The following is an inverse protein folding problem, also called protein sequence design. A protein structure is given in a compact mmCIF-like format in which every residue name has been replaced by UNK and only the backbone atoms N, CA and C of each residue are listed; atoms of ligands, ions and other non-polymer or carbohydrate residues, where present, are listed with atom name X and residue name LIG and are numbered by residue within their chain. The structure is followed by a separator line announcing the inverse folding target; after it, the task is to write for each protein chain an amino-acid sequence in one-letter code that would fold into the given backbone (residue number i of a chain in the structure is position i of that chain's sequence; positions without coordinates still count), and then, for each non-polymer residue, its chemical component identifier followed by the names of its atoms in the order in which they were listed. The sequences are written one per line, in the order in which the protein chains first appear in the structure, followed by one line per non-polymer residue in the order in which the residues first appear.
data_IF_040299468433
#
_entry.id   IF_040299468433
#
_cell.length_a   1.000
_cell.length_b   1.000
_cell.length_c   1.000
_cell.angle_alpha   90.00
_cell.angle_beta   90.00
_cell.angle_gamma   90.00
#
_symmetry.space_group_name_H-M   'P 1'
#
loop_
_entity.id
_entity.type
_entity.pdbx_description
1 polymer ?
#
# COMPACT_ATOMS: atom_id res chain seq x y z
N UNK A 1 47.94 23.49 -13.83
CA UNK A 1 46.11 22.75 -14.23
C UNK A 1 45.37 23.36 -13.56
N UNK A 2 44.21 24.13 -14.26
CA UNK A 2 43.70 24.96 -14.14
C UNK A 2 41.92 23.65 -13.85
N UNK A 3 41.79 23.13 -12.87
CA UNK A 3 40.58 22.46 -12.46
C UNK A 3 39.15 23.29 -12.40
N UNK A 4 38.71 23.24 -14.26
CA UNK A 4 37.11 23.67 -13.96
C UNK A 4 36.36 22.96 -13.60
N UNK A 5 35.93 23.17 -11.98
CA UNK A 5 34.65 22.80 -11.37
C UNK A 5 33.11 23.01 -12.52
N UNK A 6 32.71 21.95 -12.99
CA UNK A 6 31.39 21.87 -13.30
C UNK A 6 30.82 22.78 -12.72
N UNK A 7 30.14 23.73 -13.34
CA UNK A 7 28.63 24.42 -12.61
C UNK A 7 27.85 23.79 -12.97
N UNK A 8 26.74 23.11 -11.94
CA UNK A 8 26.07 22.70 -12.21
C UNK A 8 24.66 23.73 -12.02
N UNK A 9 24.25 24.29 -12.90
CA UNK A 9 23.15 25.67 -12.81
C UNK A 9 21.69 24.51 -11.90
N UNK A 10 21.44 25.40 -11.10
CA UNK A 10 20.25 24.91 -10.05
C UNK A 10 18.94 24.58 -11.12
N UNK A 11 18.65 25.45 -11.95
CA UNK A 11 17.80 24.83 -13.33
C UNK A 11 17.84 23.96 -13.79
N UNK A 12 18.71 23.27 -14.05
CA UNK A 12 19.17 22.12 -14.71
C UNK A 12 19.24 20.84 -13.89
N UNK A 13 19.68 21.09 -12.60
CA UNK A 13 19.03 19.80 -11.59
C UNK A 13 17.61 20.09 -11.32
N UNK A 14 16.53 21.24 -11.49
CA UNK A 14 15.64 20.96 -10.89
C UNK A 14 14.94 20.74 -12.37
N UNK A 15 14.91 20.39 -13.46
CA UNK A 15 14.46 20.40 -14.83
C UNK A 15 14.92 18.59 -15.05
N UNK A 16 16.24 18.11 -14.57
CA UNK A 16 15.91 16.80 -14.37
C UNK A 16 15.28 15.87 -13.56
N UNK A 17 15.33 16.25 -11.87
CA UNK A 17 14.30 15.84 -11.13
C UNK A 17 12.51 16.05 -11.55
N UNK A 18 12.74 17.34 -12.04
CA UNK A 18 10.95 17.23 -12.45
C UNK A 18 10.55 16.10 -13.82
N UNK A 19 11.59 15.62 -14.77
CA UNK A 19 11.60 14.69 -15.51
C UNK A 19 11.55 13.74 -15.13
N UNK A 20 12.26 13.26 -14.19
CA UNK A 20 12.52 12.14 -13.10
C UNK A 20 11.42 12.20 -12.91
N UNK A 21 10.84 12.34 -11.96
CA UNK A 21 9.72 12.31 -11.55
C UNK A 21 8.32 12.36 -12.38
N UNK A 22 8.37 12.94 -13.48
CA UNK A 22 7.60 12.73 -14.91
C UNK A 22 7.54 11.11 -15.25
N UNK A 23 8.58 10.92 -15.48
CA UNK A 23 8.65 9.35 -15.53
C UNK A 23 7.78 8.19 -14.39
N UNK A 24 8.25 8.25 -12.85
CA UNK A 24 8.04 7.55 -11.77
C UNK A 24 6.47 7.79 -11.80
N UNK A 25 5.48 8.92 -12.13
CA UNK A 25 4.59 9.19 -12.09
C UNK A 25 3.68 8.30 -13.61
N UNK A 26 4.09 8.46 -14.84
CA UNK A 26 3.71 7.63 -15.97
C UNK A 26 3.92 6.54 -15.59
N UNK A 27 4.95 5.76 -15.14
CA UNK A 27 4.95 4.49 -14.54
C UNK A 27 4.15 4.44 -13.72
N UNK A 28 3.73 4.67 -12.72
CA UNK A 28 2.61 4.27 -11.38
C UNK A 28 1.12 4.37 -12.54
N UNK A 29 1.26 5.02 -13.26
CA UNK A 29 -0.52 5.44 -14.16
C UNK A 29 -0.20 4.07 -14.69
N UNK A 30 1.13 3.41 -15.63
CA UNK A 30 0.98 1.95 -16.85
C UNK A 30 1.09 1.15 -15.90
N UNK A 31 1.36 1.19 -14.59
CA UNK A 31 1.14 -0.01 -13.55
C UNK A 31 -0.48 -0.39 -12.68
N UNK A 32 -0.77 1.16 -12.81
CA UNK A 32 -2.65 0.79 -11.87
C UNK A 32 -3.55 1.11 -12.95
N UNK A 33 -3.38 0.88 -14.84
CA UNK A 33 -3.93 0.59 -15.74
C UNK A 33 -4.20 -0.94 -15.60
N UNK A 34 -5.37 -1.38 -15.34
CA UNK A 34 -5.73 -2.82 -15.31
C UNK A 34 -5.83 -3.79 -16.96
N UNK A 35 -6.06 -2.45 -18.17
CA UNK A 35 -5.65 -3.17 -19.52
C UNK A 35 -4.48 -2.80 -20.19
N UNK A 36 -3.17 -2.50 -19.08
CA UNK A 36 -2.20 -2.52 -19.87
C UNK A 36 -1.83 -4.18 -19.68
N UNK A 37 -2.19 -5.37 -20.56
CA UNK A 37 -0.93 -6.35 -20.46
C UNK A 37 0.22 -6.81 -19.96
N UNK A 38 1.16 -5.83 -20.29
CA UNK A 38 2.96 -5.54 -19.96
C UNK A 38 2.97 -3.73 -19.76
N UNK A 39 4.15 -3.96 -18.79
CA UNK A 39 4.31 -3.00 -18.12
C UNK A 39 5.67 -3.09 -19.29
N UNK A 40 5.74 -1.81 -20.42
CA UNK A 40 6.85 -1.62 -21.48
C UNK A 40 7.76 -0.73 -20.94
N UNK A 41 8.84 -0.24 -20.86
CA UNK A 41 9.62 0.96 -21.35
C UNK A 41 8.53 1.89 -22.14
N UNK A 42 8.69 1.42 -23.68
CA UNK A 42 8.07 1.88 -24.43
C UNK A 42 6.80 3.20 -24.37
N UNK A 43 5.72 2.30 -23.09
CA UNK A 43 4.19 2.82 -22.97
C UNK A 43 4.58 3.69 -21.79
N UNK A 44 5.55 3.46 -21.26
CA UNK A 44 5.95 4.67 -20.26
C UNK A 44 6.44 5.78 -20.47
N UNK A 45 7.48 5.93 -21.79
CA UNK A 45 8.13 6.87 -22.25
C UNK A 45 6.70 7.78 -23.19
N UNK A 46 5.82 7.18 -23.41
CA UNK A 46 4.62 7.58 -23.86
C UNK A 46 3.68 8.24 -22.88
N UNK A 47 3.32 8.02 -21.99
CA UNK A 47 3.05 8.13 -21.25
C UNK A 47 3.49 9.54 -20.28
N UNK A 48 4.60 9.26 -19.91
CA UNK A 48 5.42 10.47 -19.59
C UNK A 48 5.85 11.35 -20.51
N UNK A 49 5.07 11.64 -21.99
CA UNK A 49 5.83 12.81 -22.98
C UNK A 49 7.16 13.00 -23.26
N UNK A 50 7.97 11.60 -23.10
CA UNK A 50 9.62 11.75 -23.16
C UNK A 50 10.06 10.92 -24.20
N UNK A 51 11.12 11.26 -24.93
CA UNK A 51 11.57 9.57 -25.48
C UNK A 51 12.17 9.11 -25.01
N UNK A 52 12.09 7.57 -25.64
CA UNK A 52 12.70 6.15 -24.96
C UNK A 52 13.90 6.47 -24.63
N UNK A 53 14.82 7.25 -25.22
CA UNK A 53 16.05 7.86 -24.77
C UNK A 53 16.55 8.48 -23.90
N UNK A 54 15.48 9.01 -23.27
CA UNK A 54 15.53 10.19 -21.93
C UNK A 54 15.07 8.91 -20.98
N UNK A 55 14.07 8.10 -21.29
CA UNK A 55 13.82 7.43 -20.02
C UNK A 55 15.10 6.47 -19.54
N UNK A 56 15.85 5.76 -20.56
CA UNK A 56 16.75 4.69 -20.42
C UNK A 56 17.92 6.35 -19.69
N UNK A 57 18.09 7.33 -20.18
CA UNK A 57 19.07 7.98 -19.19
C UNK A 57 19.15 8.18 -18.31
N UNK A 58 17.52 8.37 -17.54
CA UNK A 58 17.43 7.61 -16.06
C UNK A 58 17.54 6.79 -15.41
N UNK A 59 17.05 5.53 -15.69
CA UNK A 59 16.83 4.48 -16.06
C UNK A 59 17.25 3.86 -16.63
N UNK A 60 18.39 2.90 -16.78
CA UNK A 60 19.51 2.40 -17.63
C UNK A 60 18.35 1.04 -17.94
N UNK A 61 17.88 0.52 -16.99
CA UNK A 61 17.47 -0.67 -16.99
C UNK A 61 15.75 -0.73 -16.54
N UNK A 62 14.86 -1.89 -17.17
CA UNK A 62 13.54 -1.82 -16.43
C UNK A 62 13.47 -1.99 -14.34
N UNK A 63 14.76 -2.82 -14.15
CA UNK A 63 14.41 -3.22 -12.87
C UNK A 63 14.87 -1.63 -12.29
N UNK A 64 16.28 -1.03 -12.76
CA UNK A 64 16.86 0.18 -12.21
C UNK A 64 15.16 1.61 -12.04
N UNK A 65 14.02 1.26 -13.11
CA UNK A 65 12.77 2.11 -13.16
C UNK A 65 12.29 1.76 -11.66
N UNK A 66 12.32 0.14 -11.73
CA UNK A 66 11.26 -0.42 -10.45
C UNK A 66 11.45 0.07 -9.44
N UNK A 67 13.40 -0.03 -8.81
CA UNK A 67 13.65 0.15 -7.52
C UNK A 67 13.72 1.49 -7.83
N UNK A 68 13.65 2.25 -8.51
CA UNK A 68 13.53 3.89 -8.07
C UNK A 68 11.99 4.42 -7.81
N UNK A 69 11.39 3.49 -8.33
CA UNK A 69 9.61 3.77 -8.34
C UNK A 69 9.33 3.40 -6.76
N UNK A 70 9.54 2.14 -6.80
CA UNK A 70 10.03 0.82 -4.99
C UNK A 70 10.01 2.31 -3.83
N UNK A 71 10.98 3.31 -3.91
CA UNK A 71 11.52 4.07 -3.36
C UNK A 71 11.39 5.28 -3.39
N UNK A 72 10.65 5.65 -4.83
CA UNK A 72 9.70 7.32 -4.70
C UNK A 72 8.36 6.71 -4.07
N UNK A 73 8.31 5.42 -3.97
CA UNK A 73 6.48 5.38 -3.50
C UNK A 73 6.87 5.24 -2.13
N UNK A 74 7.90 4.72 -1.38
CA UNK A 74 8.31 4.73 0.28
C UNK A 74 8.87 6.09 0.43
N UNK A 75 9.48 7.18 -0.46
CA UNK A 75 9.18 8.27 0.35
C UNK A 75 8.17 9.34 0.24
N UNK A 76 6.97 8.77 -0.91
CA UNK A 76 6.31 9.98 -0.90
C UNK A 76 4.77 9.73 -1.07
N UNK A 77 4.77 8.49 -0.82
CA UNK A 77 3.16 7.66 0.27
C UNK A 77 3.26 8.41 1.39
N UNK A 78 2.93 9.48 1.65
CA UNK A 78 2.78 10.01 2.93
C UNK A 78 1.50 9.24 3.45
N UNK A 79 1.40 8.15 3.17
CA UNK A 79 0.57 7.09 3.97
C UNK A 79 1.22 6.82 5.35
N UNK A 80 0.60 7.48 5.85
CA UNK A 80 0.54 7.15 7.31
C UNK A 80 0.84 5.97 7.91
N UNK A 81 0.46 5.35 6.89
CA UNK A 81 0.85 3.26 6.80
C UNK A 81 1.80 2.83 7.55
N UNK A 82 3.00 3.37 7.85
CA UNK A 82 4.18 2.92 8.26
C UNK A 82 4.16 2.13 9.65
N UNK A 83 3.08 2.83 10.26
CA UNK A 83 2.98 2.16 11.76
C UNK A 83 1.17 2.04 12.45
N UNK A 84 0.77 0.47 12.11
CA UNK A 84 -0.18 0.41 12.83
C UNK A 84 -0.13 0.91 14.52
N UNK A 85 -1.52 1.47 14.84
CA UNK A 85 -1.33 1.76 16.25
C UNK A 85 -1.24 0.54 16.99
N UNK A 86 -0.55 1.20 18.29
CA UNK A 86 0.16 0.49 19.41
C UNK A 86 -1.04 -0.65 19.87
N UNK A 87 -2.44 0.13 20.10
CA UNK A 87 -3.48 -0.42 21.25
C UNK A 87 -4.36 -0.59 19.47
N UNK A 88 -5.77 -1.99 19.89
CA UNK A 88 -6.33 -2.37 19.00
C UNK A 88 -7.68 -1.23 19.19
N UNK A 89 -8.33 -0.42 20.19
CA UNK A 89 -9.19 0.38 20.68
C UNK A 89 -9.02 1.48 19.48
N UNK A 90 -7.45 1.87 18.70
CA UNK A 90 -7.48 2.77 17.64
C UNK A 90 -7.31 2.51 16.09
N UNK A 91 -7.41 1.09 16.20
CA UNK A 91 -7.35 0.53 14.65
C UNK A 91 -9.02 1.08 14.32
N UNK A 92 -10.25 1.27 14.73
CA UNK A 92 -11.45 1.88 14.03
C UNK A 92 -10.88 3.35 13.42
N UNK A 93 -9.79 4.15 14.36
CA UNK A 93 -9.61 5.90 13.77
C UNK A 93 -9.39 5.45 12.32
N UNK A 94 -7.83 4.84 12.95
CA UNK A 94 -7.31 4.79 11.59
C UNK A 94 -7.58 4.04 10.76
N UNK A 95 -8.47 3.38 10.55
CA UNK A 95 -9.20 2.46 9.39
C UNK A 95 -9.60 3.54 8.13
N UNK A 96 -10.20 4.49 9.04
CA UNK A 96 -10.94 5.81 8.32
C UNK A 96 -10.03 6.92 7.94
N UNK A 97 -8.58 6.77 9.11
CA UNK A 97 -7.63 7.73 8.27
C UNK A 97 -6.68 7.19 6.67
N UNK A 98 -6.27 5.41 6.99
CA UNK A 98 -5.83 4.99 5.95
C UNK A 98 -6.95 4.38 4.72
N UNK A 99 -8.66 4.67 5.07
CA UNK A 99 -9.12 4.64 3.71
C UNK A 99 -8.89 5.77 2.90
N UNK A 100 -9.09 6.93 3.78
CA UNK A 100 -8.92 8.29 3.27
C UNK A 100 -7.61 8.25 2.15
N UNK A 101 -6.53 8.00 3.05
CA UNK A 101 -4.84 7.90 2.45
C UNK A 101 -4.70 7.35 1.10
N UNK A 102 -5.78 6.24 1.28
CA UNK A 102 -5.68 5.50 -0.54
C UNK A 102 -6.54 5.92 -1.37
N UNK A 103 -7.41 6.77 -0.97
CA UNK A 103 -8.15 7.35 -2.29
C UNK A 103 -7.47 8.33 -2.60
N UNK A 104 -6.86 9.68 -1.83
CA UNK A 104 -5.88 10.53 -2.43
C UNK A 104 -5.24 9.93 -2.97
N UNK A 105 -4.19 8.56 -3.11
CA UNK A 105 -2.79 7.83 -3.66
C UNK A 105 -3.90 6.70 -4.49
N UNK A 106 -5.09 6.89 -4.95
CA UNK A 106 -5.35 5.42 -5.34
C UNK A 106 -4.43 4.64 -6.83
N UNK A 107 -4.47 5.99 -7.64
CA UNK A 107 -2.93 5.05 -8.87
C UNK A 107 -2.11 4.11 -8.27
N UNK A 108 -1.33 4.78 -7.08
CA UNK A 108 -0.28 4.39 -6.72
C UNK A 108 -0.81 2.85 -5.90
N UNK A 109 -2.16 2.96 -5.18
CA UNK A 109 -2.30 2.19 -3.84
C UNK A 109 -2.92 0.91 -5.14
N UNK A 110 -3.24 1.08 -6.36
CA UNK A 110 -3.87 0.41 -7.38
C UNK A 110 -2.69 -0.32 -8.28
N UNK A 111 -1.52 0.54 -8.36
CA UNK A 111 -0.41 -0.13 -8.97
C UNK A 111 0.57 -1.19 -7.99
N UNK A 112 0.46 -0.77 -6.55
CA UNK A 112 1.19 -1.76 -5.83
C UNK A 112 0.03 -3.15 -5.63
N UNK A 113 -1.26 -2.80 -5.80
CA UNK A 113 -1.99 -3.73 -5.81
C UNK A 113 -1.86 -4.88 -6.75
N UNK A 114 -1.99 -4.73 -7.90
CA UNK A 114 -2.78 -5.25 -9.22
C UNK A 114 -1.53 -5.66 -10.06
N UNK A 115 0.05 -4.47 -9.94
CA UNK A 115 1.32 -5.09 -10.60
C UNK A 115 1.84 -6.37 -9.92
N UNK A 116 2.35 -7.37 -10.79
CA UNK A 116 3.35 -8.37 -10.44
C UNK A 116 4.49 -8.49 -10.34
N UNK A 117 4.57 -7.19 -10.49
CA UNK A 117 6.13 -6.54 -10.23
C UNK A 117 6.45 -5.47 -9.09
N UNK A 118 5.59 -5.00 -8.64
CA UNK A 118 5.22 -4.39 -7.02
C UNK A 118 4.77 -5.63 -5.73
N UNK A 119 4.54 -6.50 -6.47
CA UNK A 119 4.47 -7.55 -5.66
C UNK A 119 6.18 -8.05 -4.73
N UNK A 120 7.28 -7.87 -4.91
CA UNK A 120 8.38 -7.95 -4.50
C UNK A 120 8.81 -7.34 -3.63
N UNK A 121 8.17 -5.46 -3.55
CA UNK A 121 8.22 -4.62 -2.75
C UNK A 121 7.05 -4.69 -1.29
N UNK A 122 5.82 -5.17 -2.18
CA UNK A 122 4.90 -5.98 -0.92
C UNK A 122 5.50 -6.64 -0.06
N UNK A 123 6.31 -7.66 -0.52
CA UNK A 123 6.72 -8.42 0.39
C UNK A 123 7.82 -8.55 1.31
N UNK A 124 8.66 -7.39 0.83
CA UNK A 124 9.45 -6.63 2.19
C UNK A 124 9.20 -5.88 3.27
N UNK A 125 8.38 -5.49 2.80
CA UNK A 125 7.44 -5.05 4.05
C UNK A 125 6.33 -5.73 4.41
N UNK A 126 5.68 -6.69 3.94
CA UNK A 126 4.63 -7.87 4.73
C UNK A 126 5.17 -8.18 6.51
N UNK A 127 6.01 -8.61 6.41
CA UNK A 127 6.52 -8.66 7.59
C UNK A 127 6.52 -8.49 8.82
N UNK A 128 7.33 -6.81 8.64
CA UNK A 128 7.24 -5.44 9.61
C UNK A 128 5.51 -5.35 9.64
N UNK A 129 5.10 -5.07 8.82
CA UNK A 129 3.68 -4.76 8.91
C UNK A 129 2.50 -5.65 9.86
N UNK A 130 3.14 -7.09 9.87
CA UNK A 130 2.14 -8.18 10.28
C UNK A 130 2.32 -7.81 11.82
N UNK A 131 4.27 -7.94 11.94
CA UNK A 131 4.34 -8.22 13.18
C UNK A 131 3.64 -6.43 14.34
N UNK A 132 4.05 -5.39 13.16
CA UNK A 132 3.14 -4.11 14.09
C UNK A 132 1.82 -4.46 14.45
N UNK A 133 0.92 -4.92 13.50
CA UNK A 133 -0.69 -5.43 13.39
C UNK A 133 -0.61 -6.16 14.55
N UNK A 134 -0.40 -7.55 14.86
CA UNK A 134 -0.09 -8.12 15.96
C UNK A 134 0.31 -7.64 17.29
N UNK A 135 1.13 -7.05 17.17
CA UNK A 135 1.36 -6.09 18.46
C UNK A 135 0.02 -5.39 19.21
N UNK A 136 -0.85 -4.35 17.97
CA UNK A 136 -1.66 -3.76 18.07
C UNK A 136 -2.68 -4.65 18.69
N UNK A 137 -2.89 -6.06 18.05
CA UNK A 137 -4.19 -6.79 18.57
C UNK A 137 -4.07 -7.65 19.42
N UNK A 138 -2.47 -7.53 20.14
CA UNK A 138 -1.86 -9.00 21.50
C UNK A 138 -2.82 -8.64 22.80
N UNK A 139 -3.36 -7.71 23.37
CA UNK A 139 -4.38 -7.47 24.63
C UNK A 139 -5.71 -8.51 24.09
N UNK A 140 -5.81 -8.25 22.34
CA UNK A 140 -7.03 -9.23 22.33
C UNK A 140 -7.30 -10.46 21.82
N UNK A 141 -5.80 -11.22 21.83
CA UNK A 141 -5.18 -11.90 20.84
C UNK A 141 -4.54 -13.67 21.60
N UNK A 142 -3.86 -12.76 22.77
CA UNK A 142 -2.69 -13.59 23.48
C UNK A 142 -2.94 -14.46 24.20
N UNK A 143 -4.34 -14.61 24.67
CA UNK A 143 -5.23 -15.48 25.35
C UNK A 143 -5.73 -16.40 24.43
N UNK A 144 -6.23 -16.41 22.89
CA UNK A 144 -6.40 -17.27 22.22
C UNK A 144 -5.42 -18.52 21.74
N UNK A 145 -6.35 -19.64 21.36
CA UNK A 145 -5.51 -20.58 20.71
C UNK A 145 -4.90 -20.13 19.24
N UNK A 146 -3.41 -20.99 19.09
CA UNK A 146 -3.16 -20.59 17.74
C UNK A 146 -3.92 -20.33 16.45
N UNK A 147 -4.83 -21.18 16.11
CA UNK A 147 -5.62 -21.32 15.29
C UNK A 147 -6.75 -20.02 15.23
N UNK A 148 -7.34 -19.87 16.26
CA UNK A 148 -8.34 -19.14 16.66
C UNK A 148 -7.29 -17.10 17.07
N UNK A 149 -6.47 -17.21 17.39
CA UNK A 149 -5.56 -16.00 16.75
C UNK A 149 -5.76 -16.00 15.50
N UNK A 150 -5.10 -16.63 14.68
CA UNK A 150 -4.45 -16.62 13.47
C UNK A 150 -6.26 -16.10 12.54
N UNK A 151 -7.23 -16.68 12.85
CA UNK A 151 -8.40 -15.88 12.75
C UNK A 151 -8.73 -14.86 12.51
N UNK A 152 -9.06 -14.36 14.11
CA UNK A 152 -9.00 -13.01 14.64
C UNK A 152 -8.16 -12.02 13.75
N UNK A 153 -6.92 -12.17 13.11
CA UNK A 153 -5.80 -11.42 13.37
C UNK A 153 -6.21 -11.16 11.80
N UNK A 154 -6.17 -12.09 10.75
CA UNK A 154 -6.67 -12.30 9.26
C UNK A 154 -7.76 -11.42 8.98
N UNK A 155 -9.04 -11.59 9.70
CA UNK A 155 -10.18 -10.76 9.59
C UNK A 155 -10.35 -9.22 9.73
N UNK A 156 -9.40 -8.87 10.97
CA UNK A 156 -9.25 -7.60 11.60
C UNK A 156 -8.21 -7.05 10.79
N UNK A 157 -7.22 -7.88 9.99
CA UNK A 157 -5.90 -7.22 9.07
C UNK A 157 -6.72 -6.50 7.74
N UNK A 158 -7.90 -7.78 7.03
CA UNK A 158 -8.02 -6.94 5.88
C UNK A 158 -8.97 -6.23 6.28
N UNK A 159 -9.88 -5.70 6.97
CA UNK A 159 -10.17 -4.45 7.59
C UNK A 159 -9.59 -3.28 7.04
N UNK A 160 -8.50 -3.56 7.80
CA UNK A 160 -7.57 -2.03 7.96
C UNK A 160 -6.31 -2.77 6.66
N UNK A 161 -6.50 -2.91 5.64
CA UNK A 161 -5.95 -3.01 4.36
C UNK A 161 -6.32 -2.46 3.24
N UNK A 162 -5.29 -2.51 2.05
CA UNK A 162 -5.46 -1.97 0.93
C UNK A 162 -6.22 -3.05 -0.10
N UNK A 163 -6.51 -4.08 0.44
CA UNK A 163 -7.01 -5.18 -0.57
C UNK A 163 -8.41 -5.03 0.02
N UNK A 164 -8.93 -4.68 1.11
CA UNK A 164 -10.01 -4.31 1.81
C UNK A 164 -10.80 -3.00 1.18
N UNK A 165 -9.71 -1.67 1.38
CA UNK A 165 -10.25 -0.84 0.49
C UNK A 165 -10.75 -0.79 -0.49
N UNK A 166 -9.93 -1.52 -1.47
CA UNK A 166 -9.81 -2.03 -3.14
C UNK A 166 -11.67 -2.52 -2.88
N UNK A 167 -11.73 -3.61 -2.39
CA UNK A 167 -12.69 -4.79 -2.56
C UNK A 167 -14.22 -4.02 -2.52
N UNK A 168 -14.24 -2.78 -1.41
CA UNK A 168 -15.61 -2.16 -0.99
C UNK A 168 -15.32 -0.98 -2.17
N UNK A 169 -14.02 -0.32 -2.46
CA UNK A 169 -14.88 0.51 -3.80
C UNK A 169 -15.05 -0.12 -5.04
N UNK A 170 -14.42 -1.20 -5.30
CA UNK A 170 -14.71 -1.60 -6.84
C UNK A 170 -15.69 -2.80 -6.68
N UNK A 171 -16.33 -3.41 -5.75
CA UNK A 171 -17.32 -4.10 -5.77
C UNK A 171 -18.90 -3.28 -5.25
N UNK A 172 -18.74 -2.73 -4.77
CA UNK A 172 -19.76 -1.56 -4.04
C UNK A 172 -19.58 0.02 -4.24
N UNK A 173 -18.77 0.47 -4.91
CA UNK A 173 -18.94 1.85 -5.46
C UNK A 173 -18.92 2.49 -4.45
N UNK A 174 -18.29 2.29 -3.07
CA UNK A 174 -17.91 2.99 -2.03
C UNK A 174 -16.63 3.85 -2.56
N UNK A 175 -16.58 5.36 -1.74
CA UNK A 175 -15.48 6.08 -1.86
C UNK A 175 -14.79 5.64 -0.45
N UNK A 176 -13.29 5.86 -0.38
CA UNK A 176 -12.97 5.76 0.43
C UNK A 176 -12.93 6.12 1.91
N UNK A 177 -14.18 7.12 1.81
CA UNK A 177 -14.77 8.09 3.42
C UNK A 177 -15.87 7.15 3.62
N UNK A 178 -16.69 6.90 2.56
CA UNK A 178 -17.47 5.42 3.22
C UNK A 178 -17.00 4.15 3.53
N UNK A 179 -16.07 3.48 2.41
CA UNK A 179 -15.39 2.55 3.08
C UNK A 179 -14.86 2.71 3.85
N UNK A 180 -14.01 3.51 4.41
CA UNK A 180 -13.58 3.54 5.69
C UNK A 180 -14.71 3.96 7.17
N UNK A 181 -15.57 4.38 7.41
CA UNK A 181 -16.77 4.16 7.71
C UNK A 181 -16.93 2.94 7.93
N UNK A 182 -17.73 2.09 7.08
CA UNK A 182 -18.13 0.76 7.00
C UNK A 182 -16.68 0.00 7.75
N UNK A 183 -15.25 0.18 7.48
CA UNK A 183 -14.24 -0.88 7.98
C UNK A 183 -14.09 -0.53 9.49
N UNK A 184 -14.10 1.21 9.70
CA UNK A 184 -13.96 1.05 11.24
C UNK A 184 -14.63 0.53 12.43
N UNK A 185 -16.44 0.70 11.40
CA UNK A 185 -17.40 0.13 11.93
C UNK A 185 -17.14 -1.78 12.67
N UNK A 186 -17.05 -2.21 11.31
CA UNK A 186 -16.58 -4.01 11.10
C UNK A 186 -15.68 -4.13 12.34
N UNK A 187 -14.48 -3.14 12.19
CA UNK A 187 -13.18 -3.30 13.20
C UNK A 187 -13.80 -3.13 14.34
N UNK A 188 -14.18 -1.93 14.72
CA UNK A 188 -15.18 -1.84 16.45
C UNK A 188 -15.77 -3.08 16.67
N UNK A 189 -17.03 -3.40 15.93
CA UNK A 189 -17.44 -4.33 16.47
C UNK A 189 -16.95 -5.88 16.41
N UNK A 190 -15.98 -6.28 15.90
CA UNK A 190 -14.83 -7.70 15.81
C UNK A 190 -14.20 -7.26 17.53
N UNK A 191 -13.70 -6.01 17.58
CA UNK A 191 -12.56 -5.83 18.77
C UNK A 191 -13.11 -5.76 20.10
N UNK A 192 -14.57 -5.10 19.67
CA UNK A 192 -15.49 -5.54 20.88
C UNK A 192 -16.15 -6.85 21.61
N UNK A 193 -16.37 -7.47 20.29
CA UNK A 193 -16.22 -8.72 20.53
C UNK A 193 -15.65 -9.67 20.93
N UNK A 194 -14.14 -9.46 20.51
CA UNK A 194 -13.30 -9.99 20.95
C UNK A 194 -12.75 -10.10 22.53
N UNK A 195 -13.15 -8.94 23.05
CA UNK A 195 -12.93 -8.55 24.40
C UNK A 195 -13.55 -8.98 25.34
N UNK A 196 -15.22 -8.97 24.77
CA UNK A 196 -16.30 -9.75 25.87
C UNK A 196 -16.59 -10.79 25.41
N UNK A 197 -16.10 -11.79 24.33
CA UNK A 197 -16.49 -12.76 24.55
C UNK A 197 -15.38 -13.70 23.39
N UNK A 198 -14.15 -13.59 24.42
CA UNK A 198 -13.28 -14.49 23.40
C UNK A 198 -13.29 -15.89 22.77
N UNK A 199 -14.21 -16.70 23.56
CA UNK A 199 -14.66 -17.71 22.73
C UNK A 199 -15.81 -18.01 22.01
N UNK A 200 -16.35 -16.70 21.60
CA UNK A 200 -16.93 -16.80 20.31
C UNK A 200 -16.56 -17.03 19.24
N UNK A 201 -14.96 -16.94 19.06
CA UNK A 201 -14.25 -17.06 17.75
C UNK A 201 -14.21 -18.65 17.50
N UNK A 202 -14.19 -19.58 18.59
CA UNK A 202 -14.31 -20.98 19.00
C UNK A 202 -15.35 -21.55 18.35
N UNK A 203 -16.66 -20.40 18.46
CA UNK A 203 -18.07 -21.59 17.40
C UNK A 203 -17.91 -22.20 16.09
N UNK A 204 -17.30 -21.88 15.60
CA UNK A 204 -16.80 -22.44 14.28
C UNK A 204 -16.00 -23.72 14.10
N UNK A 205 -16.35 -24.73 15.18
CA UNK A 205 -15.56 -25.70 15.30
C UNK A 205 -15.91 -26.62 13.88
N UNK A 206 -14.96 -27.35 13.64
CA UNK A 206 -15.47 -28.54 12.30
C UNK A 206 -15.84 -29.68 12.77
N UNK A 207 -17.25 -29.95 12.49
CA UNK A 207 -18.04 -31.43 12.75
C UNK A 207 -18.83 -31.33 13.36
N UNK A 208 -19.96 -30.52 13.55
CA UNK A 208 -21.36 -31.12 13.74
C UNK A 208 -22.05 -30.80 12.75
N UNK A 209 -22.16 -31.81 11.97
CA UNK A 209 -22.84 -32.27 10.79
C UNK A 209 -24.03 -33.15 11.47
#
# INVERSE_FOLDING_TARGET
MSTTRPYESPLRAEQMEQTRLRILRAFTDVLADPTAEDVTIPLVARRARVSLRTVYRYFPTREALFDAWAEWVDQNLQIHLHSYPEQADRLPEFALELYRSYDESEPVVKAMLNSKAARTVRERTRRRRQRQFERAMSELTDGLEPKERLRALAVVYLLVSAPGWQAMCDQWGLDGSEAGKAAAWAVRVLTDELRRNPEGIKAFKEGER
#
